data_IF_747621004029
#
_entry.id   IF_747621004029
#
_cell.length_a   1.000
_cell.length_b   1.000
_cell.length_c   1.000
_cell.angle_alpha   90.00
_cell.angle_beta   90.00
_cell.angle_gamma   90.00
#
_symmetry.space_group_name_H-M   'P 1'
#
loop_
_entity.id
_entity.type
_entity.pdbx_description
1 polymer ?
#
# COMPACT_ATOMS: atom_id res chain seq x y z
N UNK A 1 0.50 17.96 -6.61
CA UNK A 1 1.18 18.63 -4.95
C UNK A 1 -0.20 19.54 -4.54
N UNK A 2 -0.35 19.40 -3.27
CA UNK A 2 -1.47 19.68 -2.58
C UNK A 2 -1.37 21.28 -2.25
N UNK A 3 -2.20 21.58 -3.30
CA UNK A 3 -1.91 23.32 -3.62
C UNK A 3 -2.07 23.75 -1.81
N UNK A 4 -2.88 23.10 -0.58
CA UNK A 4 -3.14 23.40 0.75
C UNK A 4 -2.14 22.73 1.82
N UNK A 5 -0.90 22.09 1.08
CA UNK A 5 -0.32 21.70 2.02
C UNK A 5 0.13 23.07 3.22
N UNK A 6 0.69 24.14 3.04
CA UNK A 6 0.25 25.29 4.10
C UNK A 6 -0.36 25.43 5.08
N UNK A 7 -1.26 24.86 4.87
CA UNK A 7 -2.18 24.88 5.72
C UNK A 7 -1.80 22.96 7.05
N UNK A 8 -1.04 22.87 6.80
CA UNK A 8 -0.11 21.65 7.42
C UNK A 8 0.34 22.02 8.42
N UNK A 9 0.91 21.24 9.72
CA UNK A 9 2.18 22.35 10.74
C UNK A 9 3.12 20.43 10.40
N UNK A 10 4.09 21.72 10.51
CA UNK A 10 5.75 20.88 10.11
C UNK A 10 6.56 20.54 11.60
N UNK A 11 6.34 20.17 12.48
CA UNK A 11 6.96 20.29 13.62
C UNK A 11 8.17 20.48 13.70
N UNK A 12 8.95 19.47 13.02
CA UNK A 12 10.16 19.66 12.17
C UNK A 12 10.95 20.42 11.48
N UNK A 13 10.33 21.55 10.73
CA UNK A 13 10.71 22.44 9.85
C UNK A 13 11.02 21.58 8.70
N UNK A 14 12.17 22.00 8.12
CA UNK A 14 12.76 21.61 7.13
C UNK A 14 13.67 20.54 7.08
N UNK A 15 14.33 19.89 8.53
CA UNK A 15 15.47 18.59 8.94
C UNK A 15 14.78 17.34 7.97
N UNK A 16 16.08 16.99 7.87
CA UNK A 16 15.45 15.73 6.64
C UNK A 16 16.73 14.57 7.49
N UNK A 17 16.47 13.59 7.51
CA UNK A 17 17.64 12.31 7.99
C UNK A 17 18.60 12.58 6.01
N UNK A 18 19.86 12.14 6.54
CA UNK A 18 20.69 12.02 5.25
C UNK A 18 20.08 10.68 5.54
N UNK A 19 21.01 10.48 4.12
CA UNK A 19 20.80 8.75 3.27
C UNK A 19 21.46 7.91 3.92
N UNK A 20 21.08 6.85 5.04
CA UNK A 20 22.16 6.08 6.11
C UNK A 20 22.27 6.68 6.98
N UNK A 21 21.62 7.77 7.66
CA UNK A 21 21.61 8.26 8.81
C UNK A 21 20.45 7.99 9.51
N UNK A 22 20.43 8.40 11.26
CA UNK A 22 19.28 7.87 11.42
C UNK A 22 18.56 9.23 12.87
N UNK A 23 17.56 9.73 12.44
CA UNK A 23 17.16 10.74 13.01
C UNK A 23 16.40 10.65 14.36
N UNK A 24 16.62 10.53 15.14
CA UNK A 24 15.64 10.57 16.70
C UNK A 24 14.38 12.05 16.46
N UNK A 25 13.37 11.64 16.48
CA UNK A 25 12.28 12.34 16.88
C UNK A 25 12.09 12.22 17.68
N UNK A 26 11.76 10.94 19.11
CA UNK A 26 11.80 11.01 20.22
C UNK A 26 12.70 9.79 20.87
N UNK A 27 12.75 9.70 22.11
CA UNK A 27 13.63 8.58 22.51
C UNK A 27 13.23 7.15 22.12
N UNK A 28 12.28 7.29 21.91
CA UNK A 28 11.47 5.64 21.21
C UNK A 28 11.19 5.42 20.24
N UNK A 29 11.23 6.92 19.11
CA UNK A 29 10.47 7.01 17.50
C UNK A 29 12.20 7.09 16.55
N UNK A 30 12.32 6.87 16.14
CA UNK A 30 13.21 7.75 15.18
C UNK A 30 12.96 7.31 13.49
N UNK A 31 13.46 8.07 12.63
CA UNK A 31 13.21 8.16 11.01
C UNK A 31 14.29 7.96 10.73
N UNK A 32 13.82 7.27 9.96
CA UNK A 32 15.38 7.00 8.51
C UNK A 32 14.76 7.06 6.87
N UNK A 33 15.56 8.06 6.00
CA UNK A 33 15.31 8.41 4.66
C UNK A 33 15.80 7.40 3.70
N UNK A 34 15.26 6.52 2.91
CA UNK A 34 15.96 5.75 1.89
C UNK A 34 15.67 6.53 -0.14
N UNK A 35 16.83 6.57 -0.74
CA UNK A 35 16.50 6.76 -1.86
C UNK A 35 15.76 5.73 -2.45
N UNK A 36 14.91 6.88 -3.51
CA UNK A 36 14.40 5.73 -5.17
C UNK A 36 14.89 6.17 -6.05
N UNK A 37 15.02 5.65 -6.71
CA UNK A 37 14.78 5.63 -8.10
C UNK A 37 13.99 6.28 -8.96
N UNK A 38 13.41 7.33 -8.90
CA UNK A 38 12.29 7.27 -9.44
C UNK A 38 11.95 8.72 -9.16
N UNK A 39 10.80 9.80 -9.72
CA UNK A 39 10.31 10.90 -9.11
C UNK A 39 9.69 11.15 -7.84
N UNK A 40 9.27 10.71 -7.32
CA UNK A 40 9.57 10.22 -5.94
C UNK A 40 10.96 9.71 -5.14
N UNK A 41 11.27 10.66 -4.78
CA UNK A 41 13.37 10.22 -5.00
C UNK A 41 13.14 9.91 -3.41
N UNK A 42 12.49 9.36 -2.68
CA UNK A 42 12.33 8.96 -1.15
C UNK A 42 11.53 8.23 -0.38
N UNK A 43 12.02 7.50 0.50
CA UNK A 43 11.01 6.81 1.64
C UNK A 43 11.54 6.84 2.41
N UNK A 44 10.05 7.08 3.89
CA UNK A 44 10.95 7.16 4.98
C UNK A 44 10.07 5.61 5.94
N UNK A 45 11.32 5.48 6.53
CA UNK A 45 11.41 4.51 7.21
C UNK A 45 11.29 4.53 9.03
N UNK A 46 10.30 3.98 9.62
CA UNK A 46 10.59 4.17 11.14
C UNK A 46 11.25 3.33 11.62
N UNK A 47 12.27 3.26 13.22
CA UNK A 47 12.35 2.54 14.03
C UNK A 47 11.65 3.05 15.32
N UNK A 48 11.13 2.10 15.75
CA UNK A 48 10.40 2.11 16.97
C UNK A 48 11.42 1.01 18.05
N UNK A 49 12.01 1.79 19.16
CA UNK A 49 12.61 0.91 20.31
C UNK A 49 11.41 0.28 20.86
N UNK A 50 12.15 -1.18 20.72
CA UNK A 50 11.63 -2.13 21.11
C UNK A 50 12.39 -3.46 22.31
N UNK A 51 12.03 -3.73 22.90
CA UNK A 51 12.11 -4.87 24.00
C UNK A 51 11.26 -6.37 24.15
N UNK A 52 11.86 -7.29 23.35
CA UNK A 52 11.43 -8.61 22.98
C UNK A 52 12.19 -9.65 24.15
N UNK A 53 11.56 -10.11 25.20
CA UNK A 53 12.28 -10.37 26.19
C UNK A 53 13.02 -9.93 27.14
N UNK A 54 14.45 -10.51 27.06
CA UNK A 54 15.04 -9.80 27.43
C UNK A 54 16.25 -8.97 26.86
N UNK A 55 16.04 -8.81 25.72
CA UNK A 55 16.87 -8.30 24.24
C UNK A 55 16.03 -7.15 24.08
N UNK A 56 17.19 -5.77 24.01
CA UNK A 56 16.70 -4.55 23.64
C UNK A 56 16.85 -4.50 22.11
N UNK A 57 16.62 -3.59 21.46
CA UNK A 57 16.52 -3.26 19.79
C UNK A 57 15.77 -2.62 19.27
N UNK A 58 15.24 -2.52 18.05
CA UNK A 58 14.27 -2.17 17.06
C UNK A 58 13.32 -2.69 16.58
N UNK A 59 12.25 -2.37 16.20
CA UNK A 59 11.52 -2.81 15.33
C UNK A 59 11.10 -1.76 14.42
N UNK A 60 11.22 -2.26 12.96
CA UNK A 60 11.57 -1.29 11.91
C UNK A 60 10.00 -1.45 11.51
N UNK A 61 9.74 -0.51 10.76
CA UNK A 61 8.79 -0.10 9.81
C UNK A 61 9.28 0.06 8.66
N UNK A 62 8.61 -0.71 7.45
CA UNK A 62 9.09 -0.60 6.08
C UNK A 62 10.64 -0.95 6.05
N UNK A 63 10.60 -1.19 4.80
CA UNK A 63 12.32 -1.64 4.70
C UNK A 63 12.83 -1.35 3.64
N UNK A 64 12.50 -0.68 2.49
CA UNK A 64 12.64 0.18 1.51
C UNK A 64 13.09 -0.79 0.26
N UNK A 65 13.17 -0.51 -0.90
CA UNK A 65 13.43 -0.62 -2.11
C UNK A 65 14.75 -1.29 -2.13
N UNK A 66 14.43 -2.82 -2.75
CA UNK A 66 16.15 -3.62 -3.16
C UNK A 66 17.09 -3.00 -4.26
N UNK A 67 17.28 -1.69 -3.81
CA UNK A 67 18.57 -0.95 -4.98
C UNK A 67 19.68 -0.65 -4.40
N UNK A 68 20.52 -0.96 -5.06
CA UNK A 68 21.86 -0.38 -4.74
C UNK A 68 22.75 0.64 -4.05
N UNK A 69 21.61 1.62 -3.85
CA UNK A 69 21.55 3.00 -3.23
C UNK A 69 21.09 2.95 -1.40
N UNK A 70 19.87 1.75 -1.63
CA UNK A 70 19.23 1.56 -0.55
C UNK A 70 20.32 0.76 0.31
N UNK A 71 20.50 -0.45 -0.79
CA UNK A 71 21.01 -1.31 0.06
C UNK A 71 22.84 -0.60 0.79
N UNK A 72 23.35 0.09 0.09
CA UNK A 72 24.02 1.50 1.13
C UNK A 72 24.16 1.91 2.02
N UNK A 73 22.79 2.56 1.83
CA UNK A 73 22.18 3.13 2.98
C UNK A 73 22.02 2.42 4.81
N UNK A 74 21.60 0.66 4.11
CA UNK A 74 21.61 -0.17 5.76
C UNK A 74 22.82 -0.49 5.97
N UNK A 75 23.81 -0.85 5.15
CA UNK A 75 25.58 -0.79 5.50
C UNK A 75 25.45 0.36 6.38
N UNK A 76 25.42 1.35 5.82
CA UNK A 76 26.05 2.65 6.67
C UNK A 76 25.10 2.64 7.98
N UNK A 77 24.15 2.21 8.11
CA UNK A 77 23.45 2.48 9.55
C UNK A 77 24.06 1.28 10.67
N UNK A 78 24.36 0.13 9.72
CA UNK A 78 24.67 -1.24 10.60
C UNK A 78 26.04 -0.81 11.12
N UNK A 79 26.74 -0.33 10.18
CA UNK A 79 28.32 -0.14 10.97
C UNK A 79 28.44 0.77 11.32
N UNK A 80 27.56 2.30 11.58
CA UNK A 80 28.11 3.34 12.82
C UNK A 80 28.16 3.04 13.99
N UNK A 81 29.22 3.49 14.26
CA UNK A 81 29.37 3.39 15.82
C UNK A 81 28.39 3.69 16.36
N UNK A 82 28.43 3.25 17.55
CA UNK A 82 27.46 3.78 19.05
C UNK A 82 27.46 5.40 18.63
N UNK A 83 26.06 5.94 19.07
CA UNK A 83 25.89 7.40 18.99
C UNK A 83 26.16 8.54 17.40
N UNK A 84 26.49 7.55 16.44
CA UNK A 84 26.97 8.09 15.06
C UNK A 84 25.65 8.17 14.44
N UNK A 85 24.88 7.65 14.92
CA UNK A 85 23.35 7.90 13.98
C UNK A 85 22.59 6.90 13.36
N UNK A 86 23.30 5.66 13.31
CA UNK A 86 23.26 4.32 13.15
C UNK A 86 22.19 3.94 14.08
N UNK A 87 22.27 2.41 14.01
CA UNK A 87 21.73 1.78 14.90
C UNK A 87 21.98 0.84 16.49
N UNK A 88 22.79 1.92 16.75
CA UNK A 88 23.93 1.88 18.04
C UNK A 88 24.01 0.41 18.41
N UNK A 89 24.49 -0.68 17.71
CA UNK A 89 24.85 -1.80 17.74
C UNK A 89 23.91 -2.52 18.41
N UNK A 90 22.29 -2.32 18.09
CA UNK A 90 20.95 -3.06 18.62
C UNK A 90 20.32 -3.47 17.21
N UNK A 91 20.08 -4.94 17.16
CA UNK A 91 19.54 -5.45 16.15
C UNK A 91 17.97 -4.81 16.10
N UNK A 92 17.46 -5.27 15.03
CA UNK A 92 16.13 -5.64 14.18
C UNK A 92 15.51 -7.15 15.29
N UNK A 93 14.45 -6.60 15.57
CA UNK A 93 13.89 -7.69 16.75
C UNK A 93 12.95 -8.38 16.01
N UNK A 94 12.46 -7.55 15.20
CA UNK A 94 10.98 -7.55 14.26
C UNK A 94 11.17 -6.44 12.92
N UNK A 95 10.07 -6.85 11.99
CA UNK A 95 9.89 -5.86 11.16
C UNK A 95 8.19 -5.96 10.68
N UNK A 96 7.62 -4.65 10.69
CA UNK A 96 6.09 -4.92 10.31
C UNK A 96 6.50 -4.06 8.96
N UNK A 97 5.92 -4.71 7.64
CA UNK A 97 5.80 -4.27 6.61
C UNK A 97 4.40 -2.99 6.73
N UNK A 98 4.27 -2.04 6.30
CA UNK A 98 2.75 -1.44 5.60
C UNK A 98 1.70 -2.02 4.50
N UNK A 99 2.46 -2.40 3.62
CA UNK A 99 2.20 -2.66 2.63
C UNK A 99 3.17 -3.47 1.79
N UNK A 100 2.28 -4.36 0.27
CA UNK A 100 3.56 -4.81 -0.17
C UNK A 100 4.45 -4.22 -1.41
N UNK A 101 4.39 -2.52 -1.45
CA UNK A 101 4.88 -2.33 -3.01
C UNK A 101 6.08 -2.16 -2.59
N UNK A 102 7.23 -2.13 -3.81
CA UNK A 102 8.19 -2.18 -3.65
C UNK A 102 9.80 -1.37 -2.76
N UNK A 103 9.22 -0.15 -2.90
CA UNK A 103 9.87 0.48 -1.45
C UNK A 103 9.70 0.35 -0.27
N UNK A 104 8.37 -0.63 0.53
CA UNK A 104 8.05 -1.03 1.76
C UNK A 104 8.85 -2.13 2.10
N UNK A 105 8.88 -3.01 1.31
CA UNK A 105 9.24 -4.91 1.56
C UNK A 105 10.35 -5.07 0.57
N UNK A 106 10.72 -4.20 -0.39
CA UNK A 106 12.05 -4.73 -0.95
C UNK A 106 13.22 -5.12 -0.45
N UNK A 107 13.24 -4.77 0.78
CA UNK A 107 14.18 -5.31 1.45
C UNK A 107 14.09 -6.21 2.44
N UNK A 108 13.04 -6.80 2.94
CA UNK A 108 12.61 -7.53 4.00
C UNK A 108 13.56 -8.64 4.06
N UNK A 109 13.50 -9.59 2.86
CA UNK A 109 14.28 -11.16 3.13
C UNK A 109 15.78 -10.73 3.29
N UNK A 110 16.34 -10.02 2.85
CA UNK A 110 17.90 -9.22 3.44
C UNK A 110 17.93 -8.90 5.05
N UNK A 111 16.92 -8.32 5.51
CA UNK A 111 17.06 -7.80 6.81
C UNK A 111 16.72 -8.82 7.84
N UNK A 112 15.38 -9.68 7.39
CA UNK A 112 15.15 -10.75 8.38
C UNK A 112 16.17 -11.97 8.27
N UNK A 113 16.91 -12.20 7.07
CA UNK A 113 18.54 -13.16 7.02
C UNK A 113 19.51 -12.43 8.08
N UNK A 114 19.84 -10.86 7.93
CA UNK A 114 20.73 -10.74 8.50
C UNK A 114 20.62 -10.29 9.84
N UNK A 115 19.59 -10.32 10.43
CA UNK A 115 18.99 -9.79 11.75
C UNK A 115 18.49 -10.95 12.39
N UNK A 116 18.26 -12.03 11.84
CA UNK A 116 17.29 -13.22 11.97
C UNK A 116 16.13 -13.09 12.76
N UNK A 117 15.20 -12.09 12.55
CA UNK A 117 14.41 -11.35 13.03
C UNK A 117 13.02 -11.77 11.73
N UNK A 118 11.34 -11.58 12.26
CA UNK A 118 10.31 -12.02 11.71
C UNK A 118 9.80 -10.89 10.53
N UNK A 119 9.13 -11.36 9.65
CA UNK A 119 8.02 -10.34 8.72
C UNK A 119 6.73 -10.50 9.39
N UNK A 120 6.15 -9.70 9.88
CA UNK A 120 4.92 -9.19 10.46
C UNK A 120 4.10 -7.92 8.77
N UNK A 121 3.21 -8.50 8.85
CA UNK A 121 2.08 -8.20 7.57
C UNK A 121 0.79 -8.58 7.58
N UNK A 122 0.14 -8.19 6.95
CA UNK A 122 -1.65 -8.36 6.61
C UNK A 122 -1.07 -9.45 5.96
N UNK A 123 -2.33 -10.72 5.69
CA UNK A 123 -2.14 -11.85 4.77
C UNK A 123 -2.19 -10.95 3.18
N UNK A 124 -3.53 -10.48 2.54
CA UNK A 124 -3.49 -9.71 1.48
C UNK A 124 -2.33 -8.97 0.90
N UNK A 125 -1.56 -8.38 1.93
CA UNK A 125 -0.21 -7.37 1.16
C UNK A 125 0.49 -8.70 1.58
N UNK A 126 1.27 -9.90 1.71
CA UNK A 126 1.71 -10.86 1.77
C UNK A 126 1.41 -11.91 0.57
N UNK A 127 0.57 -12.33 0.82
CA UNK A 127 -0.13 -12.82 -0.41
C UNK A 127 -0.15 -12.34 -2.27
N UNK A 128 -0.46 -11.18 -2.26
CA UNK A 128 -0.30 -10.27 -3.43
C UNK A 128 1.35 -10.19 -3.64
N UNK A 129 1.85 -9.74 -2.58
CA UNK A 129 3.83 -9.45 -2.97
C UNK A 129 4.16 -10.83 -3.06
N UNK A 130 3.89 -11.60 -2.67
CA UNK A 130 4.29 -13.30 -3.37
C UNK A 130 4.31 -14.15 -4.75
N UNK A 131 3.31 -13.17 -4.72
CA UNK A 131 3.02 -13.64 -7.05
C UNK A 131 3.47 -12.26 -7.20
N UNK A 132 3.71 -11.53 -7.47
CA UNK A 132 3.93 -10.02 -8.00
C UNK A 132 5.66 -10.25 -7.84
N UNK A 133 6.19 -10.77 -6.73
CA UNK A 133 7.40 -11.32 -6.76
C UNK A 133 7.84 -12.33 -8.30
N UNK A 134 7.50 -12.73 -8.45
CA UNK A 134 7.59 -13.86 -9.43
C UNK A 134 7.93 -13.35 -10.57
N UNK A 135 8.51 -13.38 -11.27
CA UNK A 135 8.79 -13.40 -13.22
C UNK A 135 7.37 -13.93 -13.49
N UNK A 136 7.33 -12.54 -14.51
CA UNK A 136 5.95 -12.67 -15.09
C UNK A 136 5.83 -13.72 -16.05
N UNK A 137 4.36 -14.60 -15.86
CA UNK A 137 4.10 -15.72 -16.93
C UNK A 137 3.57 -15.19 -18.51
N UNK A 138 3.88 -16.02 -19.40
CA UNK A 138 3.41 -15.50 -20.46
C UNK A 138 2.08 -15.41 -20.69
N UNK A 139 1.02 -16.03 -19.59
CA UNK A 139 -0.37 -15.86 -19.15
C UNK A 139 -0.41 -14.38 -18.64
N UNK A 140 0.59 -14.31 -17.80
CA UNK A 140 0.15 -12.99 -17.36
C UNK A 140 0.62 -12.28 -17.87
N UNK A 141 1.51 -12.05 -18.97
CA UNK A 141 1.63 -10.96 -19.80
C UNK A 141 0.38 -10.59 -21.08
N UNK A 142 0.02 -11.77 -21.36
CA UNK A 142 -1.15 -11.74 -21.81
C UNK A 142 -2.26 -10.95 -21.60
N UNK A 143 -2.29 -11.59 -20.21
CA UNK A 143 -3.73 -10.67 -19.03
C UNK A 143 -3.38 -8.65 -18.91
N UNK A 144 -2.02 -8.33 -18.53
CA UNK A 144 -1.48 -7.40 -18.89
C UNK A 144 -1.72 -6.72 -20.17
N UNK A 145 -1.72 -7.56 -21.19
CA UNK A 145 -1.57 -6.48 -22.60
C UNK A 145 -2.99 -6.67 -22.66
N UNK A 146 -3.93 -7.41 -22.50
CA UNK A 146 -5.76 -7.39 -23.03
C UNK A 146 -5.92 -6.13 -21.62
N UNK A 147 -5.46 -6.27 -20.57
CA UNK A 147 -5.69 -4.63 -19.79
C UNK A 147 -5.09 -3.43 -20.09
N UNK A 148 -4.26 -3.28 -20.93
CA UNK A 148 -3.78 -2.39 -21.23
C UNK A 148 -4.68 -1.56 -22.72
N UNK A 149 -4.80 -2.75 -22.91
CA UNK A 149 -5.84 -2.50 -24.65
C UNK A 149 -7.31 -1.85 -23.90
N UNK A 150 -7.84 -2.65 -23.37
CA UNK A 150 -9.17 -1.92 -22.18
C UNK A 150 -9.15 -0.57 -21.85
N UNK A 151 -7.76 -0.24 -21.32
CA UNK A 151 -7.68 0.76 -20.94
C UNK A 151 -8.16 2.16 -22.30
N UNK A 152 -7.38 1.66 -23.64
CA UNK A 152 -7.64 2.62 -24.79
C UNK A 152 -6.56 2.90 -25.16
N UNK A 153 -5.11 2.10 -24.57
CA UNK A 153 -3.88 1.51 -25.00
C UNK A 153 -4.54 0.48 -26.39
N UNK A 154 -4.32 1.47 -27.59
CA UNK A 154 -4.04 0.67 -29.16
C UNK A 154 -3.08 -0.44 -28.99
N UNK A 155 -3.16 -1.37 -30.50
CA UNK A 155 -2.35 -2.57 -30.33
C UNK A 155 -0.87 -1.91 -30.20
N UNK A 156 -0.47 -2.76 -29.85
CA UNK A 156 0.47 -2.63 -28.38
C UNK A 156 1.78 -1.50 -29.50
N UNK A 157 2.17 -0.40 -28.46
CA UNK A 157 3.17 -0.12 -29.12
C UNK A 157 4.64 -1.49 -28.71
N UNK A 158 5.52 -1.30 -30.26
CA UNK A 158 6.58 -2.24 -30.00
C UNK A 158 6.97 -2.82 -29.16
N UNK A 159 7.10 -2.08 -27.84
CA UNK A 159 7.30 -2.84 -26.83
C UNK A 159 5.82 -2.60 -25.67
N UNK A 160 5.56 -3.52 -24.82
CA UNK A 160 4.63 -2.98 -23.74
C UNK A 160 5.21 -1.88 -22.51
N UNK A 161 3.86 -1.24 -22.71
CA UNK A 161 4.20 0.10 -21.52
C UNK A 161 4.24 -0.82 -20.41
N UNK A 162 5.37 -0.28 -19.87
CA UNK A 162 6.54 -1.03 -18.77
C UNK A 162 7.76 -1.96 -19.37
N UNK A 163 8.06 -2.35 -20.38
CA UNK A 163 8.98 -3.08 -20.37
C UNK A 163 10.37 -2.28 -21.10
N UNK A 164 10.30 -0.64 -20.46
CA UNK A 164 11.59 0.14 -20.57
C UNK A 164 12.21 -0.27 -19.09
N UNK A 165 13.29 -0.93 -19.01
CA UNK A 165 14.25 -1.05 -18.10
C UNK A 165 13.56 -2.48 -17.39
N UNK A 166 13.57 -3.49 -17.16
CA UNK A 166 13.09 -4.56 -16.61
C UNK A 166 14.04 -4.75 -15.05
N UNK A 167 15.19 -3.77 -14.97
CA UNK A 167 15.54 -3.60 -13.41
C UNK A 167 14.81 -2.44 -12.57
N UNK A 168 13.29 -2.08 -12.83
CA UNK A 168 12.20 -1.37 -12.47
C UNK A 168 11.01 -2.42 -11.91
N UNK A 169 11.22 -3.43 -12.74
CA UNK A 169 9.95 -4.22 -12.30
C UNK A 169 9.80 -4.75 -10.93
N UNK A 170 8.38 -5.21 -10.68
CA UNK A 170 8.48 -5.64 -9.00
C UNK A 170 9.62 -6.60 -8.37
N UNK A 171 9.54 -7.88 -9.04
CA UNK A 171 10.38 -8.80 -8.61
C UNK A 171 11.72 -8.72 -8.93
N UNK A 172 12.52 -7.51 -9.59
CA UNK A 172 14.01 -6.98 -9.80
C UNK A 172 13.86 -6.12 -8.38
N UNK A 173 12.85 -5.27 -7.97
CA UNK A 173 12.61 -4.43 -6.66
C UNK A 173 12.46 -5.12 -5.29
N UNK A 174 11.83 -6.30 -5.60
CA UNK A 174 11.65 -7.18 -4.41
C UNK A 174 12.00 -8.60 -4.74
N UNK A 175 13.16 -9.37 -4.96
CA UNK A 175 13.90 -10.54 -5.42
C UNK A 175 13.31 -11.04 -4.14
N UNK A 176 12.97 -11.45 -3.37
CA UNK A 176 12.85 -12.32 -2.40
C UNK A 176 11.96 -11.34 -1.24
N UNK A 177 10.76 -12.29 -0.56
CA UNK A 177 10.76 -12.65 0.47
C UNK A 177 10.89 -13.82 1.75
N UNK A 178 10.63 -13.34 2.98
CA UNK A 178 10.84 -14.46 4.25
C UNK A 178 9.69 -15.55 3.95
N UNK A 179 9.92 -16.44 3.82
CA UNK A 179 9.16 -17.87 3.63
C UNK A 179 7.91 -17.79 4.27
N UNK A 180 8.18 -17.05 5.62
CA UNK A 180 7.47 -17.30 7.01
C UNK A 180 7.10 -15.64 7.65
N UNK A 181 6.10 -15.61 7.45
CA UNK A 181 5.30 -14.15 8.20
C UNK A 181 4.58 -14.54 9.49
N UNK A 182 4.86 -13.44 10.66
CA UNK A 182 3.58 -13.43 11.06
C UNK A 182 2.49 -12.22 10.55
N UNK A 183 1.07 -12.85 10.66
CA UNK A 183 0.22 -11.82 10.43
C UNK A 183 -0.30 -10.74 11.50
N UNK A 184 -0.42 -9.76 11.27
CA UNK A 184 -1.07 -9.03 11.70
C UNK A 184 -2.68 -8.64 11.15
N UNK A 185 -3.26 -7.83 12.06
CA UNK A 185 -5.05 -7.71 11.47
C UNK A 185 -5.13 -6.42 12.13
N UNK A 186 -6.51 -6.26 11.28
CA UNK A 186 -7.18 -5.04 11.82
C UNK A 186 -7.66 -5.03 12.97
N UNK A 187 -7.44 -3.90 13.77
CA UNK A 187 -8.45 -3.79 15.17
C UNK A 187 -6.55 -4.73 16.38
N UNK A 188 -5.36 -5.17 16.39
CA UNK A 188 -5.02 -6.12 16.66
C UNK A 188 -3.90 -4.93 17.48
N UNK A 189 -3.95 -5.00 18.31
CA UNK A 189 -2.84 -3.96 19.49
C UNK A 189 -1.01 -4.86 19.57
N UNK A 190 -0.13 -4.17 18.99
CA UNK A 190 0.94 -4.35 19.48
C UNK A 190 1.90 -4.23 20.18
N UNK A 191 2.20 -4.73 21.29
CA UNK A 191 3.21 -4.01 21.73
C UNK A 191 4.41 -3.61 21.45
N UNK A 192 4.98 -2.78 20.81
CA UNK A 192 6.50 -2.18 20.83
C UNK A 192 7.02 -1.45 21.83
N UNK A 193 8.07 -1.66 22.53
CA UNK A 193 8.48 -0.81 23.71
C UNK A 193 7.52 -0.16 24.85
N UNK A 194 7.49 0.73 24.93
CA UNK A 194 6.31 1.45 25.94
C UNK A 194 5.23 1.88 25.48
N UNK A 195 4.90 1.53 24.26
CA UNK A 195 3.80 1.96 23.61
C UNK A 195 2.84 0.65 23.10
N UNK A 196 1.71 0.55 22.88
CA UNK A 196 0.70 -0.12 22.77
C UNK A 196 -0.01 0.48 21.55
N UNK A 197 0.77 -0.48 19.68
CA UNK A 197 0.14 -0.18 18.18
C UNK A 197 -1.04 -0.49 17.93
N UNK A 198 -2.14 0.36 17.57
CA UNK A 198 -3.40 -0.13 17.08
C UNK A 198 -2.63 -0.42 15.69
N UNK A 199 -3.30 -1.70 14.90
CA UNK A 199 -3.25 -1.68 13.66
C UNK A 199 -5.01 -1.58 12.97
N UNK A 200 -4.64 0.01 11.65
CA UNK A 200 -5.66 0.08 11.44
C UNK A 200 -5.55 -0.33 9.88
N UNK A 201 -6.50 -1.23 9.08
CA UNK A 201 -6.38 -1.18 7.93
C UNK A 201 -6.93 -0.93 7.33
N UNK A 202 -6.55 -0.64 5.97
CA UNK A 202 -7.19 0.27 5.01
C UNK A 202 -7.08 -0.37 3.39
N UNK A 203 -7.42 -0.25 2.68
CA UNK A 203 -7.91 -0.83 1.26
C UNK A 203 -7.84 0.75 0.21
N UNK A 204 -7.54 0.24 -1.25
CA UNK A 204 -7.85 0.66 -2.08
C UNK A 204 -6.85 1.32 -2.67
N UNK A 205 -5.45 1.85 -1.86
CA UNK A 205 -4.18 2.29 -2.46
C UNK A 205 -2.96 0.53 -2.74
N UNK A 206 -3.63 -0.16 -1.80
CA UNK A 206 -3.36 -2.00 -1.54
C UNK A 206 -4.61 -2.40 -0.83
N UNK A 207 -4.66 -4.19 -1.08
CA UNK A 207 -5.32 -4.42 -1.14
C UNK A 207 -5.94 -4.67 0.77
N UNK A 208 -4.69 -4.01 1.75
CA UNK A 208 -4.80 -4.51 3.15
C UNK A 208 -3.87 -3.69 3.85
N UNK A 209 -3.39 -2.94 3.80
CA UNK A 209 -2.70 -1.41 3.84
C UNK A 209 -2.74 -1.58 5.55
N UNK A 210 -1.68 -2.05 6.56
CA UNK A 210 -1.70 -1.22 7.72
C UNK A 210 -0.51 -0.33 8.41
N UNK A 211 -1.39 0.91 8.76
CA UNK A 211 -0.95 1.97 9.86
C UNK A 211 -1.32 1.30 10.55
N UNK A 212 -0.29 1.84 11.55
CA UNK A 212 -0.31 1.86 13.01
C UNK A 212 -0.27 3.18 14.04
N UNK A 213 -1.20 3.14 15.12
CA UNK A 213 -1.89 4.43 15.77
C UNK A 213 -1.21 4.07 17.29
N UNK A 214 -0.92 4.96 18.29
CA UNK A 214 -0.40 4.50 19.34
C UNK A 214 -1.36 6.23 19.82
N UNK A 215 -1.92 5.87 20.67
CA UNK A 215 -2.18 7.18 21.52
C UNK A 215 -1.17 7.63 22.24
N UNK A 216 -0.56 6.87 23.23
CA UNK A 216 1.03 7.72 23.89
C UNK A 216 1.78 6.32 24.32
N UNK A 217 2.77 6.53 25.09
CA UNK A 217 3.45 6.12 25.56
C UNK A 217 2.95 5.68 26.91
N UNK A 218 3.56 4.91 28.12
CA UNK A 218 3.10 4.56 29.47
C UNK A 218 3.18 6.03 30.20
N UNK A 219 4.18 7.06 29.91
CA UNK A 219 4.37 7.89 30.35
C UNK A 219 3.94 9.29 30.05
N UNK A 220 3.53 9.57 28.98
CA UNK A 220 2.79 10.53 28.18
C UNK A 220 1.61 10.54 27.00
N UNK A 221 0.61 11.21 27.02
CA UNK A 221 -0.40 11.40 25.74
C UNK A 221 0.71 11.83 24.67
N UNK A 222 0.77 11.15 23.59
CA UNK A 222 1.47 11.65 22.52
C UNK A 222 1.21 11.15 21.55
N UNK A 223 0.23 11.40 20.69
CA UNK A 223 -0.38 10.49 19.79
C UNK A 223 0.60 10.30 18.62
N UNK A 224 0.80 8.85 18.15
CA UNK A 224 1.65 8.84 17.16
C UNK A 224 0.93 8.35 16.16
N UNK A 225 0.93 8.19 14.48
CA UNK A 225 0.06 7.62 13.63
C UNK A 225 1.33 7.42 12.35
N UNK A 226 1.71 5.93 12.34
CA UNK A 226 2.38 5.63 11.05
C UNK A 226 1.46 5.35 9.87
N UNK A 227 1.05 6.36 9.38
CA UNK A 227 0.12 6.45 8.03
C UNK A 227 0.25 5.68 7.05
N UNK A 228 1.80 5.24 6.78
CA UNK A 228 2.07 4.52 5.45
C UNK A 228 1.68 5.57 4.29
N UNK A 229 1.17 4.93 3.36
CA UNK A 229 0.68 5.92 2.11
C UNK A 229 -0.39 5.69 2.57
N UNK A 230 -1.81 5.69 3.42
CA UNK A 230 -2.73 5.95 3.36
C UNK A 230 -3.34 7.75 3.21
N UNK A 231 -1.95 8.20 4.45
CA UNK A 231 -2.35 9.25 4.31
C UNK A 231 -0.76 10.47 4.28
N UNK A 232 -0.59 11.12 3.05
CA UNK A 232 0.56 11.72 2.49
C UNK A 232 0.32 13.06 2.47
N UNK A 233 1.40 14.15 2.97
CA UNK A 233 1.13 15.47 3.60
C UNK A 233 0.78 16.36 1.96
N UNK A 234 1.58 15.86 1.25
CA UNK A 234 2.30 17.06 -0.41
C UNK A 234 1.39 15.86 -1.66
N UNK A 235 1.00 14.89 -1.52
CA UNK A 235 0.49 13.95 -2.74
C UNK A 235 -0.75 13.26 -2.62
N UNK A 236 -1.53 12.97 -3.74
CA UNK A 236 -2.47 12.13 -3.06
C UNK A 236 -1.96 10.87 -3.04
N UNK A 237 -2.60 9.62 -2.30
CA UNK A 237 -2.18 8.35 -2.58
C UNK A 237 -2.78 7.85 -3.82
N UNK A 238 -1.65 6.81 -4.93
CA UNK A 238 -2.44 5.85 -6.16
C UNK A 238 -3.35 5.31 -5.93
N UNK A 239 -4.59 5.25 -6.41
CA UNK A 239 -5.55 4.61 -6.07
C UNK A 239 -6.30 4.05 -7.90
N UNK A 240 -5.36 3.07 -8.08
CA UNK A 240 -4.98 2.01 -9.59
C UNK A 240 -5.89 0.98 -9.38
N UNK A 241 -6.67 0.81 -10.50
CA UNK A 241 -7.16 -0.17 -10.54
C UNK A 241 -5.73 -1.17 -11.91
N UNK A 242 -5.84 -2.34 -11.10
CA UNK A 242 -4.61 -3.49 -11.62
C UNK A 242 -5.05 -4.29 -12.36
N UNK A 243 -4.85 -5.10 -13.74
CA UNK A 243 -4.79 -5.99 -14.20
C UNK A 243 -5.06 -7.58 -13.24
N UNK A 244 -4.68 -7.55 -12.21
CA UNK A 244 -4.77 -8.42 -11.11
C UNK A 244 -6.34 -8.34 -10.55
N UNK A 245 -6.82 -7.40 -10.37
CA UNK A 245 -8.10 -7.55 -10.09
C UNK A 245 -8.55 -5.90 -10.58
N UNK A 246 -9.48 -6.45 -12.03
CA UNK A 246 -10.17 -5.61 -13.17
C UNK A 246 -11.05 -4.80 -12.68
N UNK A 247 -11.97 -5.21 -11.62
CA UNK A 247 -13.28 -5.55 -11.46
C UNK A 247 -13.02 -4.16 -10.15
N UNK A 248 -11.81 -3.77 -9.46
CA UNK A 248 -12.05 -3.17 -7.84
C UNK A 248 -12.65 -1.93 -8.23
N UNK A 249 -12.85 -1.25 -7.12
CA UNK A 249 -13.72 0.29 -6.85
C UNK A 249 -12.67 0.87 -5.77
N UNK A 250 -11.25 0.96 -6.32
CA UNK A 250 -10.22 1.22 -5.46
C UNK A 250 -10.32 2.85 -4.68
N UNK A 251 -10.77 4.02 -5.72
CA UNK A 251 -10.65 5.34 -4.95
C UNK A 251 -12.39 5.29 -3.85
N UNK A 252 -13.06 4.61 -3.97
CA UNK A 252 -14.40 3.96 -2.82
C UNK A 252 -13.59 3.60 -1.51
N UNK A 253 -12.89 2.42 -1.95
CA UNK A 253 -12.70 1.57 -0.63
C UNK A 253 -11.24 2.50 -0.17
N UNK A 254 -10.24 3.18 -0.62
CA UNK A 254 -9.57 4.56 -0.33
C UNK A 254 -10.04 5.46 0.63
N UNK A 255 -11.48 6.38 0.13
CA UNK A 255 -11.78 6.94 0.71
C UNK A 255 -12.65 6.48 2.02
N UNK A 256 -13.13 5.48 2.07
CA UNK A 256 -13.94 4.92 3.49
C UNK A 256 -12.75 4.81 4.69
N UNK A 257 -11.25 4.24 3.68
CA UNK A 257 -10.27 3.83 4.48
C UNK A 257 -10.03 4.81 5.42
N UNK A 258 -9.69 5.68 4.65
CA UNK A 258 -9.20 7.12 5.08
C UNK A 258 -9.87 7.58 6.51
N UNK A 259 -11.12 7.70 6.52
CA UNK A 259 -12.18 8.19 6.99
C UNK A 259 -12.50 7.63 8.37
N UNK A 260 -11.54 6.63 8.05
CA UNK A 260 -11.38 5.18 9.55
C UNK A 260 -10.19 5.78 10.59
N UNK A 261 -9.46 7.20 10.17
CA UNK A 261 -7.96 7.34 10.89
C UNK A 261 -8.58 9.25 11.42
N UNK A 262 -10.18 9.42 10.83
CA UNK A 262 -10.75 10.85 11.31
C UNK A 262 -10.46 10.22 13.12
N UNK A 263 -10.54 8.41 13.65
CA UNK A 263 -11.01 8.34 15.10
C UNK A 263 -9.79 8.72 15.84
N UNK A 264 -8.36 8.84 15.15
CA UNK A 264 -7.41 9.47 15.83
C UNK A 264 -7.21 10.91 16.23
N UNK A 265 -6.44 11.02 17.91
CA UNK A 265 -6.86 11.90 18.48
C UNK A 265 -6.24 13.36 17.10
N UNK A 266 -6.58 14.63 17.39
CA UNK A 266 -6.35 15.80 16.83
C UNK A 266 -5.04 16.34 16.38
N UNK A 267 -4.21 16.28 17.52
CA UNK A 267 -2.76 16.82 17.62
C UNK A 267 -1.84 15.18 17.32
N UNK A 268 -2.42 14.34 16.80
CA UNK A 268 -1.15 13.67 16.58
C UNK A 268 -0.59 14.09 15.04
N UNK A 269 0.79 13.35 15.64
CA UNK A 269 2.22 13.26 14.50
C UNK A 269 1.76 12.09 13.72
N UNK A 270 1.97 12.59 12.22
CA UNK A 270 1.55 11.56 11.53
C UNK A 270 2.94 11.68 10.88
N UNK A 271 3.45 10.37 10.84
CA UNK A 271 4.44 9.57 10.15
C UNK A 271 4.17 8.96 8.66
N UNK A 272 4.35 9.53 7.86
CA UNK A 272 4.02 9.26 6.89
C UNK A 272 5.21 8.44 5.92
N UNK A 273 5.25 7.00 5.14
CA UNK A 273 5.81 7.15 3.92
C UNK A 273 6.58 8.13 3.37
N UNK A 274 5.98 9.30 2.49
CA UNK A 274 6.54 10.01 1.86
C UNK A 274 6.23 11.61 2.12
N UNK A 275 7.60 12.39 2.20
CA UNK A 275 7.08 14.20 2.82
C UNK A 275 8.11 13.72 4.00
N UNK A 276 7.30 15.13 4.61
CA UNK A 276 7.89 14.96 5.73
C UNK A 276 6.87 14.97 7.26
N UNK A 277 7.19 14.38 8.51
CA UNK A 277 6.21 14.23 9.48
C UNK A 277 5.38 15.51 9.49
N UNK A 278 4.20 15.65 9.83
CA UNK A 278 3.18 16.92 10.27
C UNK A 278 2.43 16.15 11.16
N UNK A 279 1.83 17.16 11.66
CA UNK A 279 0.25 17.07 12.54
C UNK A 279 -0.86 18.39 11.78
N UNK A 280 -1.92 17.73 11.88
CA UNK A 280 -3.44 18.04 11.05
C UNK A 280 -3.53 16.92 10.33
N UNK A 281 -3.80 16.06 10.87
CA UNK A 281 -4.16 14.61 10.18
C UNK A 281 -5.95 14.86 9.35
N UNK A 282 -6.85 15.36 10.70
CA UNK A 282 -8.52 15.60 9.85
C UNK A 282 -8.33 16.75 8.76
N UNK A 283 -7.39 17.21 8.79
CA UNK A 283 -7.48 18.79 7.69
C UNK A 283 -7.04 17.58 6.54
N UNK A 284 -5.81 16.98 6.76
CA UNK A 284 -5.11 16.59 5.59
C UNK A 284 -6.39 15.08 5.02
N UNK A 285 -6.71 14.73 5.66
CA UNK A 285 -8.04 13.36 5.44
C UNK A 285 -8.83 14.33 4.35
N UNK A 286 -9.53 15.64 5.04
CA UNK A 286 -10.41 16.46 4.13
C UNK A 286 -10.16 17.09 2.89
N UNK A 287 -8.89 17.47 2.63
CA UNK A 287 -7.83 17.54 1.61
C UNK A 287 -8.27 16.45 0.62
N UNK A 288 -7.58 15.35 1.09
CA UNK A 288 -7.98 14.14 0.21
C UNK A 288 -8.99 14.20 -0.28
N UNK A 289 -10.47 14.08 0.42
CA UNK A 289 -11.75 13.67 -0.02
C UNK A 289 -11.95 14.51 -1.02
N UNK A 290 -11.90 15.81 -0.98
CA UNK A 290 -11.79 17.28 -1.65
C UNK A 290 -11.58 16.68 -2.81
N UNK A 291 -10.15 17.04 -3.10
CA UNK A 291 -8.91 16.06 -4.02
C UNK A 291 -10.22 15.09 -5.02
N UNK A 292 -10.17 13.94 -4.51
CA UNK A 292 -11.16 12.82 -4.97
C UNK A 292 -12.65 13.39 -5.49
N UNK A 293 -13.28 14.09 -5.12
CA UNK A 293 -14.68 14.32 -5.57
C UNK A 293 -14.26 15.56 -6.91
N UNK A 294 -13.04 16.48 -6.51
CA UNK A 294 -13.21 17.27 -7.98
C UNK A 294 -12.82 16.54 -8.89
N UNK A 295 -12.23 14.80 -8.57
CA UNK A 295 -11.50 14.25 -9.94
C UNK A 295 -12.97 13.67 -10.42
N UNK A 296 -13.54 13.14 -9.39
CA UNK A 296 -15.26 12.33 -10.24
C UNK A 296 -15.67 13.23 -10.58
N UNK A 297 -15.76 14.93 -10.64
CA UNK A 297 -16.20 15.81 -10.74
C UNK A 297 -15.83 16.05 -12.58
N UNK A 298 -14.87 16.20 -12.54
CA UNK A 298 -14.32 16.15 -13.85
C UNK A 298 -14.56 14.99 -14.96
N UNK A 299 -14.60 13.84 -14.32
CA UNK A 299 -14.63 12.44 -14.83
C UNK A 299 -16.50 12.43 -15.48
N UNK A 300 -17.15 13.08 -14.21
CA UNK A 300 -18.65 13.15 -14.82
C UNK A 300 -18.99 14.09 -15.77
N UNK A 301 -18.54 14.93 -15.70
CA UNK A 301 -18.28 16.09 -17.13
C UNK A 301 -17.88 15.63 -18.40
N UNK A 302 -16.89 14.85 -18.13
CA UNK A 302 -16.66 14.72 -19.45
C UNK A 302 -17.09 13.03 -20.41
N UNK A 303 -17.78 12.45 -18.95
CA UNK A 303 -18.46 11.20 -19.14
C UNK A 303 -19.98 11.73 -19.66
N UNK A 304 -20.43 12.66 -19.41
CA UNK A 304 -22.13 13.18 -19.93
C UNK A 304 -21.50 13.72 -21.48
N UNK A 305 -20.38 14.13 -22.15
CA UNK A 305 -20.16 14.43 -23.33
C UNK A 305 -20.39 13.78 -24.03
N UNK A 306 -19.60 12.43 -23.41
CA UNK A 306 -19.36 11.19 -24.58
C UNK A 306 -18.84 10.25 -23.81
N UNK A 307 -19.13 8.63 -24.75
CA UNK A 307 -18.52 8.02 -23.81
C UNK A 307 -16.44 7.74 -23.91
N UNK A 308 -16.16 7.67 -22.44
CA UNK A 308 -14.57 8.15 -22.62
C UNK A 308 -14.12 6.77 -21.79
N UNK A 309 -12.63 6.80 -22.50
CA UNK A 309 -11.90 5.11 -21.63
C UNK A 309 -11.33 5.55 -20.81
N UNK A 310 -10.52 4.82 -20.15
CA UNK A 310 -9.50 5.69 -18.86
C UNK A 310 -8.40 6.39 -19.55
N UNK A 311 -7.83 5.99 -21.19
CA UNK A 311 -7.14 6.71 -21.73
C UNK A 311 -7.50 8.61 -22.27
N UNK A 312 -8.58 8.57 -22.55
CA UNK A 312 -9.63 9.76 -22.42
C UNK A 312 -9.41 10.74 -21.47
N UNK A 313 -9.60 10.58 -20.44
CA UNK A 313 -9.30 10.76 -19.31
C UNK A 313 -7.93 11.62 -18.62
N UNK A 314 -6.83 11.01 -19.00
CA UNK A 314 -5.49 10.71 -18.78
C UNK A 314 -5.00 12.41 -19.11
N UNK A 315 -5.59 13.27 -20.08
CA UNK A 315 -5.22 14.53 -20.39
C UNK A 315 -6.12 15.35 -19.34
N UNK A 316 -6.82 14.77 -18.91
CA UNK A 316 -8.26 15.70 -17.92
C UNK A 316 -7.95 15.84 -16.42
N UNK A 317 -7.48 14.63 -16.29
CA UNK A 317 -7.15 14.14 -14.88
C UNK A 317 -5.19 14.65 -14.46
N UNK A 318 -4.48 14.67 -15.34
CA UNK A 318 -3.12 14.90 -15.61
C UNK A 318 -3.04 16.17 -16.05
N UNK A 319 -2.46 17.24 -15.37
CA UNK A 319 -2.31 18.62 -16.93
C UNK A 319 -0.89 18.79 -16.97
N UNK A 320 -0.15 17.35 -16.53
CA UNK A 320 1.60 17.82 -16.85
C UNK A 320 1.63 16.55 -17.55
N UNK A 321 2.70 16.69 -18.49
CA UNK A 321 4.02 15.41 -19.41
C UNK A 321 4.04 14.41 -18.18
N UNK A 322 3.50 13.17 -18.52
CA UNK A 322 3.59 11.92 -17.72
C UNK A 322 4.48 11.18 -19.15
N UNK A 323 5.98 10.45 -17.83
CA UNK A 323 6.89 9.43 -18.66
C UNK A 323 5.65 8.10 -18.74
N UNK A 324 6.41 7.11 -19.25
CA UNK A 324 5.92 5.88 -19.39
C UNK A 324 5.00 5.33 -18.74
N UNK A 325 6.20 4.86 -17.41
CA UNK A 325 6.04 4.74 -15.85
C UNK A 325 4.57 5.29 -15.66
N UNK A 326 5.03 6.69 -15.34
CA UNK A 326 3.68 7.15 -14.86
C UNK A 326 2.35 7.08 -15.41
N UNK A 327 2.32 7.02 -17.14
CA UNK A 327 1.30 6.74 -17.53
C UNK A 327 0.48 5.79 -16.84
N UNK A 328 0.93 4.21 -16.61
CA UNK A 328 0.32 3.16 -16.32
C UNK A 328 -0.33 3.54 -14.90
N UNK A 329 0.62 4.34 -13.99
CA UNK A 329 -0.38 4.75 -12.62
C UNK A 329 -1.25 5.96 -12.88
N UNK A 330 -1.30 6.71 -13.89
CA UNK A 330 -2.29 7.66 -14.54
C UNK A 330 -3.42 6.78 -14.99
N UNK A 331 -3.56 5.93 -15.94
CA UNK A 331 -4.15 5.18 -16.37
C UNK A 331 -5.15 4.57 -15.66
N UNK A 332 -4.37 3.73 -14.61
CA UNK A 332 -5.06 2.82 -13.33
C UNK A 332 -5.94 3.27 -12.39
N UNK A 333 -5.43 5.02 -11.92
CA UNK A 333 -6.28 5.66 -11.15
C UNK A 333 -7.41 6.59 -12.02
N UNK A 334 -7.14 6.57 -13.67
CA UNK A 334 -8.51 7.27 -13.98
C UNK A 334 -9.39 6.11 -14.22
N UNK A 335 -8.90 4.76 -14.66
CA UNK A 335 -10.09 4.06 -14.85
C UNK A 335 -10.51 3.77 -13.21
N UNK A 336 -9.87 4.15 -11.96
CA UNK A 336 -10.16 4.14 -10.57
C UNK A 336 -11.43 4.52 -10.26
N UNK A 337 -11.17 6.35 -11.27
CA UNK A 337 -12.49 6.87 -10.87
C UNK A 337 -13.57 6.72 -11.80
N UNK A 338 -13.67 6.35 -12.93
CA UNK A 338 -14.42 5.50 -13.55
C UNK A 338 -15.74 4.54 -12.80
N UNK A 339 -14.87 3.47 -12.16
CA UNK A 339 -15.23 2.53 -11.55
C UNK A 339 -16.27 3.32 -10.28
N UNK A 340 -15.09 4.43 -9.93
CA UNK A 340 -16.08 4.88 -8.47
C UNK A 340 -17.41 5.36 -8.85
N UNK A 341 -17.90 5.94 -10.22
CA UNK A 341 -18.91 6.50 -10.57
C UNK A 341 -20.06 5.25 -10.87
N UNK A 342 -18.99 4.32 -11.98
CA UNK A 342 -19.91 3.29 -12.30
C UNK A 342 -20.68 2.33 -11.24
N UNK A 343 -20.04 2.26 -10.35
CA UNK A 343 -20.44 1.50 -8.94
C UNK A 343 -21.71 2.12 -8.24
N UNK A 344 -21.58 3.71 -8.21
CA UNK A 344 -22.33 4.02 -7.87
C UNK A 344 -23.77 4.54 -9.06
N UNK A 345 -23.39 4.05 -9.68
CA UNK A 345 -24.76 3.69 -11.10
C UNK A 345 -25.31 4.96 -11.82
N UNK A 346 -23.50 5.93 -11.58
CA UNK A 346 -24.04 7.46 -12.52
C UNK A 346 -23.36 7.49 -13.76
N UNK A 347 -22.59 6.34 -14.21
CA UNK A 347 -21.89 5.92 -15.11
C UNK A 347 -22.34 4.29 -15.68
N UNK A 348 -22.83 4.12 -17.46
CA UNK A 348 -22.59 2.97 -17.76
C UNK A 348 -21.71 2.45 -18.51
N UNK A 349 -21.00 1.08 -18.52
CA UNK A 349 -19.79 0.79 -18.54
C UNK A 349 -20.40 -0.43 -20.39
N UNK A 350 -19.20 0.07 -21.15
CA UNK A 350 -19.26 -0.61 -22.72
C UNK A 350 -18.32 -0.95 -23.07
N UNK A 351 -18.20 -2.09 -23.69
CA UNK A 351 -17.19 -2.20 -24.69
C UNK A 351 -17.29 -2.21 -25.81
N UNK A 352 -16.25 -1.98 -26.98
CA UNK A 352 -16.20 -0.99 -28.12
C UNK A 352 -15.47 -2.64 -28.87
N UNK A 353 -15.73 -2.60 -30.36
CA UNK A 353 -15.39 -3.74 -31.75
C UNK A 353 -13.89 -3.97 -30.85
N UNK A 354 -12.73 -2.66 -30.67
CA UNK A 354 -11.76 -3.11 -30.03
C UNK A 354 -11.35 -3.74 -29.32
N UNK A 355 -12.34 -4.07 -28.60
CA UNK A 355 -11.92 -4.74 -26.71
C UNK A 355 -12.14 -3.43 -25.69
N UNK A 356 -11.62 -2.05 -26.10
CA UNK A 356 -11.75 -1.00 -25.49
C UNK A 356 -12.89 -0.98 -24.20
N UNK A 357 -13.04 -0.37 -23.31
CA UNK A 357 -14.02 -0.49 -22.10
C UNK A 357 -13.87 1.26 -22.09
N UNK A 358 -15.44 1.57 -22.23
CA UNK A 358 -15.72 3.10 -22.45
C UNK A 358 -16.91 3.03 -21.24
N UNK A 359 -16.89 3.98 -20.61
CA UNK A 359 -17.74 4.77 -19.67
C UNK A 359 -18.52 6.02 -19.85
N UNK A 360 -19.99 5.95 -19.98
CA UNK A 360 -20.95 7.59 -20.52
C UNK A 360 -21.96 7.03 -19.33
N UNK A 361 -22.59 8.78 -19.39
CA UNK A 361 -23.36 8.61 -17.94
C UNK A 361 -24.82 8.24 -18.32
N UNK A 362 -24.98 7.51 -17.67
CA UNK A 362 -26.48 6.97 -17.59
C UNK A 362 -27.50 7.91 -17.89
N UNK A 363 -28.65 7.99 -18.65
CA UNK A 363 -29.46 8.55 -19.39
C UNK A 363 -30.82 8.56 -18.42
N UNK A 364 -31.33 9.58 -16.88
CA UNK A 364 -32.66 9.20 -16.76
C UNK A 364 -33.56 7.70 -17.10
N UNK A 365 -33.54 7.52 -18.61
CA UNK A 365 -34.48 6.37 -18.75
C UNK A 365 -33.87 5.22 -19.05
N UNK A 366 -32.74 4.89 -18.58
CA UNK A 366 -31.63 3.76 -18.78
C UNK A 366 -31.98 3.00 -17.09
N UNK A 367 -32.51 3.78 -16.14
CA UNK A 367 -32.12 3.04 -14.72
C UNK A 367 -33.59 1.90 -14.49
N UNK A 368 -34.18 1.78 -15.31
CA UNK A 368 -35.45 0.52 -15.29
C UNK A 368 -35.24 -0.64 -15.53
N UNK A 369 -33.94 -1.12 -15.61
CA UNK A 369 -33.36 -2.56 -16.01
C UNK A 369 -32.35 -2.94 -14.63
N UNK A 370 -32.71 -3.65 -14.07
CA UNK A 370 -31.59 -4.37 -12.67
C UNK A 370 -31.09 -5.36 -13.74
N UNK A 371 -29.64 -5.17 -13.95
CA UNK A 371 -29.01 -6.04 -14.60
C UNK A 371 -28.56 -7.39 -13.40
N UNK A 372 -28.99 -8.34 -13.95
CA UNK A 372 -29.04 -9.84 -13.32
C UNK A 372 -27.93 -9.91 -12.62
N UNK A 373 -27.80 -9.61 -11.70
CA UNK A 373 -27.27 -10.52 -10.28
C UNK A 373 -26.74 -11.70 -10.77
N UNK A 374 -25.42 -11.74 -11.49
CA UNK A 374 -24.82 -13.25 -12.06
C UNK A 374 -25.29 -14.20 -10.46
N UNK A 375 -26.20 -15.02 -10.67
CA UNK A 375 -26.49 -16.09 -9.51
C UNK A 375 -25.57 -17.38 -9.39
N UNK A 376 -24.24 -18.02 -8.68
CA UNK A 376 -23.67 -18.68 -8.97
C UNK A 376 -24.76 -19.85 -8.52
N UNK A 377 -25.61 -20.60 -9.44
CA UNK A 377 -26.16 -21.56 -9.70
C UNK A 377 -24.97 -22.97 -9.03
N UNK A 378 -24.95 -23.03 -7.56
CA UNK A 378 -24.47 -24.36 -6.69
C UNK A 378 -25.78 -25.68 -7.45
N UNK A 379 -24.67 -26.03 -8.39
CA UNK A 379 -25.67 -27.57 -8.63
C UNK A 379 -25.11 -28.27 -7.77
N UNK A 380 -25.88 -28.74 -6.86
CA UNK A 380 -26.38 -29.46 -5.82
C UNK A 380 -26.37 -30.88 -6.43
N UNK A 381 -25.18 -31.61 -6.69
CA UNK A 381 -25.43 -32.86 -6.42
C UNK A 381 -24.87 -33.91 -5.24
N UNK A 382 -26.30 -34.69 -5.18
CA UNK A 382 -26.15 -35.48 -3.88
C UNK A 382 -25.81 -36.48 -4.07
N UNK A 383 -24.56 -37.14 -3.51
CA UNK A 383 -24.32 -38.47 -3.87
C UNK A 383 -23.79 -38.70 -2.51
N UNK A 384 -23.78 -39.31 -1.36
CA UNK A 384 -23.24 -39.48 -0.26
C UNK A 384 -22.99 -41.00 0.09
N UNK A 385 -21.98 -41.71 0.01
CA UNK A 385 -21.57 -43.13 0.88
C UNK A 385 -21.52 -42.83 2.24
N UNK A 386 -21.82 -43.99 3.03
CA UNK A 386 -22.22 -44.15 4.66
C UNK A 386 -20.92 -44.25 5.05
N UNK A 387 -20.92 -44.08 6.34
CA UNK A 387 -19.60 -44.18 7.23
C UNK A 387 -19.31 -45.38 7.35
N UNK A 388 -18.04 -45.31 8.20
CA UNK A 388 -17.45 -46.62 8.63
C UNK A 388 -16.14 -46.04 10.01
N UNK A 389 -17.10 -46.41 10.80
CA UNK A 389 -16.27 -45.86 12.24
C UNK A 389 -14.60 -46.33 12.40
N UNK A 390 -13.83 -45.85 12.18
CA UNK A 390 -12.57 -46.56 12.81
C UNK A 390 -12.00 -45.67 14.57
N UNK A 391 -11.75 -46.32 15.61
CA UNK A 391 -11.53 -45.40 16.83
C UNK A 391 -9.91 -45.80 16.30
N UNK A 392 -9.32 -44.74 16.73
CA UNK A 392 -7.82 -44.71 17.11
C UNK A 392 -6.92 -43.33 17.99
N UNK A 393 -7.22 -44.17 19.20
CA UNK A 393 -6.40 -43.15 19.89
C UNK A 393 -5.06 -43.00 19.71
N UNK A 394 -4.53 -41.26 19.85
CA UNK A 394 -3.18 -40.73 20.23
C UNK A 394 -2.85 -40.19 21.33
N UNK A 395 -2.35 -40.91 22.34
CA UNK A 395 -1.49 -39.81 23.42
C UNK A 395 -0.62 -38.71 23.30
N UNK A 396 -0.68 -38.31 24.36
CA UNK A 396 -0.04 -36.43 24.06
C UNK A 396 1.09 -36.68 24.66
N UNK A 397 2.00 -36.33 24.41
CA UNK A 397 3.24 -36.44 24.32
C UNK A 397 3.37 -34.92 24.62
N UNK A 398 3.68 -34.26 25.83
CA UNK A 398 4.15 -32.93 25.41
C UNK A 398 5.34 -32.02 25.30
N UNK A 399 5.15 -31.14 23.95
CA UNK A 399 6.60 -30.10 23.88
C UNK A 399 6.14 -29.14 23.90
N UNK A 400 7.25 -28.38 24.77
CA UNK A 400 7.46 -27.17 24.98
C UNK A 400 7.23 -25.86 23.97
N UNK A 401 6.19 -24.76 24.02
CA UNK A 401 5.41 -24.08 23.11
C UNK A 401 6.58 -22.85 23.42
N UNK A 402 7.46 -22.62 22.43
CA UNK A 402 8.49 -21.15 22.46
C UNK A 402 7.76 -20.44 22.19
N UNK A 403 7.26 -19.10 22.55
CA UNK A 403 6.34 -18.48 22.16
C UNK A 403 7.09 -17.65 21.31
N UNK A 404 6.96 -17.35 20.10
CA UNK A 404 7.48 -16.52 18.89
C UNK A 404 7.01 -14.95 19.39
N UNK A 405 8.18 -14.24 19.93
CA UNK A 405 8.13 -13.01 19.72
C UNK A 405 7.84 -12.71 18.15
#
# INVERSE_FOLDING_TARGET
MNPQEKELNYPLGDRLPLSGERYDLREDVAWLRMPLPFALDHINLWLLRDRCDAREGWTLIDTGASTPATRQSWLKLMEAPEGAGGLDGLPLLRMICTHMHPDHVGLAAMLAERFGCALWMTVGEYALCRILAQPPSAEHQAQLLAHNRSLGLGSPPSQPLGARRDEHAFHHLVPALPRHFRRIRDGEAIRIGDRDWKVITGCGHSPEHASLYSEGSTHASDPILISGDMVLPRISTNTAVWEIEPESNPVRWYLDSIRRLEGCAPLTLVLPSHGKPFVGLHRRIAQLCTHHAQRLDEVRQACATRACSALDLVPILFRRPLDAHQLGFALGEALGHLHALWYDGELARQFDADGVVRFRARTPEAAVAPEAKCAFEATGGSNAPAASKAAGGFEATGGSSARLC
#
